data_IF_669786435980
#
_entry.id   IF_669786435980
#
_cell.length_a   1.000
_cell.length_b   1.000
_cell.length_c   1.000
_cell.angle_alpha   90.00
_cell.angle_beta   90.00
_cell.angle_gamma   90.00
#
_symmetry.space_group_name_H-M   'P 1'
#
loop_
_entity.id
_entity.type
_entity.pdbx_description
1 polymer ?
#
# COMPACT_ATOMS: atom_id res chain seq x y z
N UNK A 1 4.62 -46.89 96.80
CA UNK A 1 5.19 -48.50 96.43
C UNK A 1 4.85 -48.65 95.01
N UNK A 2 5.31 -48.99 94.13
CA UNK A 2 4.98 -50.26 93.19
C UNK A 2 3.26 -51.01 93.06
N UNK A 3 2.97 -51.00 92.01
CA UNK A 3 2.64 -51.72 90.84
C UNK A 3 1.93 -51.65 89.61
N UNK A 4 1.60 -51.49 88.86
CA UNK A 4 2.30 -52.42 87.61
C UNK A 4 2.18 -52.41 86.18
N UNK A 5 2.11 -53.31 85.20
CA UNK A 5 1.70 -54.12 83.63
C UNK A 5 0.68 -53.53 83.52
N UNK A 6 0.34 -52.88 82.32
CA UNK A 6 -0.57 -52.86 81.46
C UNK A 6 -0.01 -52.50 79.84
N UNK A 7 -0.47 -53.40 78.29
CA UNK A 7 0.24 -53.02 76.90
C UNK A 7 -0.55 -52.03 76.64
N UNK A 8 0.18 -51.38 75.32
CA UNK A 8 -0.22 -50.40 74.32
C UNK A 8 0.31 -50.32 72.87
N UNK A 9 -0.82 -51.06 72.19
CA UNK A 9 -0.56 -50.42 70.92
C UNK A 9 0.67 -50.13 70.67
N UNK A 10 0.91 -50.49 68.60
CA UNK A 10 1.04 -49.67 67.36
C UNK A 10 2.23 -49.59 66.73
N UNK A 11 2.78 -49.91 66.16
CA UNK A 11 3.50 -49.62 65.21
C UNK A 11 4.36 -50.70 64.02
N UNK A 12 3.71 -50.26 62.51
CA UNK A 12 4.69 -49.96 61.41
C UNK A 12 5.43 -50.76 60.57
N UNK A 13 5.01 -50.33 59.39
CA UNK A 13 6.37 -50.95 58.29
C UNK A 13 5.76 -52.10 57.46
N UNK A 14 5.46 -52.26 56.21
CA UNK A 14 6.19 -52.24 54.92
C UNK A 14 6.68 -53.53 54.68
N UNK A 15 6.13 -54.06 53.49
CA UNK A 15 6.95 -54.91 52.52
C UNK A 15 6.35 -54.69 50.98
N UNK A 16 7.17 -54.40 49.92
CA UNK A 16 7.37 -54.47 48.79
C UNK A 16 7.29 -55.47 47.77
N UNK A 17 6.04 -55.69 47.07
CA UNK A 17 6.16 -57.07 46.55
C UNK A 17 5.87 -56.70 44.48
N UNK A 18 6.73 -57.35 43.50
CA UNK A 18 7.04 -56.90 42.64
C UNK A 18 6.36 -57.56 41.31
N UNK A 19 5.86 -56.95 40.07
CA UNK A 19 5.59 -57.42 38.80
C UNK A 19 4.30 -58.38 39.01
N UNK A 20 2.99 -58.50 38.60
CA UNK A 20 2.60 -58.93 37.41
C UNK A 20 2.43 -58.41 35.92
N UNK A 21 2.91 -58.78 34.89
CA UNK A 21 2.59 -57.73 33.83
C UNK A 21 1.13 -58.37 33.24
N UNK A 22 0.12 -57.08 32.65
CA UNK A 22 -1.20 -57.99 32.25
C UNK A 22 -0.85 -57.29 30.96
N UNK A 23 -0.09 -57.75 29.92
CA UNK A 23 -0.56 -56.58 28.27
C UNK A 23 -2.38 -56.08 27.91
N UNK A 24 -2.16 -55.17 27.67
CA UNK A 24 -3.58 -54.54 27.25
C UNK A 24 -2.78 -54.33 25.59
N UNK A 25 -3.41 -54.50 24.80
CA UNK A 25 -3.29 -54.63 23.37
C UNK A 25 -3.16 -52.78 23.25
N UNK A 26 -2.08 -51.64 22.64
CA UNK A 26 -1.78 -50.70 22.46
C UNK A 26 -1.98 -50.54 20.83
N UNK A 27 -3.10 -51.49 20.29
CA UNK A 27 -2.94 -51.24 18.70
C UNK A 27 -3.94 -50.48 18.33
N UNK A 28 -4.48 -49.26 18.69
CA UNK A 28 -5.36 -48.23 18.57
C UNK A 28 -4.93 -46.56 18.95
N UNK A 29 -3.72 -46.59 18.83
CA UNK A 29 -2.94 -45.16 18.84
C UNK A 29 -2.14 -44.73 17.69
N UNK A 30 -1.75 -45.80 17.01
CA UNK A 30 -1.04 -45.62 15.73
C UNK A 30 -1.70 -44.85 14.43
N UNK A 31 -2.76 -44.50 14.58
CA UNK A 31 -3.83 -43.56 13.53
C UNK A 31 -3.80 -42.14 13.40
N UNK A 32 -3.41 -41.11 14.48
CA UNK A 32 -3.23 -40.20 14.35
C UNK A 32 -2.40 -39.12 14.48
N UNK A 33 -0.86 -39.99 14.43
CA UNK A 33 0.54 -39.43 13.75
C UNK A 33 0.24 -39.44 11.94
N UNK A 34 -0.83 -38.20 11.77
CA UNK A 34 -0.86 -37.51 10.62
C UNK A 34 0.32 -36.70 10.45
N UNK A 35 1.05 -36.98 9.31
CA UNK A 35 1.89 -36.39 8.50
C UNK A 35 1.84 -34.87 8.21
N UNK A 36 1.66 -34.04 9.46
CA UNK A 36 1.93 -32.50 9.39
C UNK A 36 3.52 -32.37 9.04
N UNK A 37 3.34 -32.35 7.41
CA UNK A 37 4.78 -32.08 6.87
C UNK A 37 4.52 -30.57 6.65
N UNK A 38 5.58 -29.76 7.74
CA UNK A 38 5.80 -28.77 8.14
C UNK A 38 6.14 -28.10 6.57
N UNK A 39 5.22 -26.95 6.45
CA UNK A 39 5.23 -26.39 5.10
C UNK A 39 5.47 -25.12 5.62
N UNK A 40 7.00 -25.05 5.32
CA UNK A 40 7.60 -23.95 4.96
C UNK A 40 7.35 -23.36 3.57
N UNK A 41 6.07 -22.09 3.80
CA UNK A 41 5.82 -21.19 3.44
C UNK A 41 7.10 -20.12 3.42
N UNK A 42 8.00 -20.56 2.54
CA UNK A 42 9.10 -19.52 2.31
C UNK A 42 8.56 -18.41 1.27
N UNK A 43 7.80 -17.40 2.12
CA UNK A 43 7.22 -16.17 1.52
C UNK A 43 8.91 -15.41 1.30
N UNK A 44 8.97 -15.21 0.02
CA UNK A 44 10.14 -14.66 -0.24
C UNK A 44 9.54 -13.16 -0.70
N UNK A 45 10.03 -12.37 0.41
CA UNK A 45 9.98 -10.93 0.50
C UNK A 45 11.23 -10.28 -0.75
N UNK A 46 9.73 -10.33 -1.67
CA UNK A 46 11.10 -9.46 -3.18
C UNK A 46 10.93 -8.22 -3.08
N UNK A 47 11.82 -7.20 -2.57
CA UNK A 47 12.35 -5.94 -2.52
C UNK A 47 12.28 -6.06 -4.40
N UNK A 48 11.24 -5.02 -4.63
CA UNK A 48 10.75 -4.39 -5.87
C UNK A 48 11.84 -3.40 -5.71
N UNK A 49 12.52 -2.46 -6.63
CA UNK A 49 12.87 -1.17 -6.46
C UNK A 49 12.62 -0.20 -8.15
N UNK A 50 11.58 0.37 -7.55
CA UNK A 50 11.06 1.60 -8.81
C UNK A 50 12.34 2.14 -9.40
N UNK A 51 12.87 2.20 -10.66
CA UNK A 51 13.74 3.30 -11.20
C UNK A 51 13.25 4.30 -12.16
N UNK A 52 13.50 5.34 -12.10
CA UNK A 52 12.57 6.29 -12.86
C UNK A 52 13.72 7.23 -13.66
N UNK A 53 14.68 6.89 -14.79
CA UNK A 53 15.72 7.53 -15.30
C UNK A 53 15.33 8.72 -16.02
N UNK A 54 15.85 9.76 -16.10
CA UNK A 54 15.69 10.75 -16.95
C UNK A 54 16.97 11.54 -17.76
N UNK A 55 16.76 12.02 -18.79
CA UNK A 55 18.23 13.03 -19.52
C UNK A 55 18.01 14.28 -18.91
N UNK A 56 19.07 15.09 -19.20
CA UNK A 56 18.94 16.53 -18.66
C UNK A 56 18.08 17.55 -19.37
N UNK A 57 17.04 17.31 -20.12
CA UNK A 57 16.14 17.56 -20.77
C UNK A 57 14.77 17.00 -20.25
N UNK A 58 15.17 16.04 -18.82
CA UNK A 58 13.97 15.86 -18.82
C UNK A 58 12.96 14.80 -19.17
N UNK A 59 13.80 14.06 -20.42
CA UNK A 59 12.79 13.21 -21.15
C UNK A 59 13.23 12.01 -20.38
N UNK A 60 12.31 11.22 -20.50
CA UNK A 60 12.89 9.64 -20.00
C UNK A 60 13.77 8.39 -20.61
N UNK A 61 14.54 8.20 -19.84
CA UNK A 61 15.74 7.17 -20.81
C UNK A 61 14.75 5.88 -20.61
N UNK A 62 14.66 5.04 -21.50
CA UNK A 62 13.55 3.98 -21.93
C UNK A 62 14.42 2.72 -22.23
N UNK A 63 15.62 2.79 -22.67
CA UNK A 63 16.42 1.72 -23.35
C UNK A 63 17.72 1.19 -22.46
N UNK A 64 17.97 1.72 -21.29
CA UNK A 64 18.95 1.33 -20.21
C UNK A 64 18.45 -0.26 -20.06
N UNK A 65 19.88 -1.33 -19.86
CA UNK A 65 19.85 -2.71 -20.12
C UNK A 65 20.18 -3.19 -18.35
N UNK A 66 20.05 -4.39 -17.96
CA UNK A 66 20.09 -4.80 -16.87
C UNK A 66 21.11 -4.41 -16.00
N UNK A 67 22.74 -4.72 -17.08
CA UNK A 67 24.20 -4.34 -16.51
C UNK A 67 24.58 -2.77 -16.85
N UNK A 68 23.58 -2.38 -17.05
CA UNK A 68 23.79 -0.52 -16.38
C UNK A 68 22.93 -0.26 -15.33
N UNK A 69 22.93 -0.75 -14.86
CA UNK A 69 22.76 -1.10 -12.85
C UNK A 69 23.23 -1.67 -11.96
N UNK A 70 24.21 -0.90 -10.90
CA UNK A 70 24.45 -1.44 -9.74
C UNK A 70 23.67 -1.21 -8.72
N UNK A 71 23.42 -2.27 -7.80
CA UNK A 71 22.38 -1.97 -6.96
C UNK A 71 23.10 -2.17 -5.38
N UNK A 72 23.15 -1.13 -4.53
CA UNK A 72 23.82 -1.29 -3.36
C UNK A 72 23.09 -1.13 -1.81
N UNK A 73 22.99 -1.86 -0.78
CA UNK A 73 21.97 -1.78 -0.10
C UNK A 73 23.42 -1.55 1.17
N UNK A 74 23.37 -0.32 2.10
CA UNK A 74 24.75 0.01 3.24
C UNK A 74 26.02 -0.42 2.54
N UNK A 75 26.35 -0.04 1.34
CA UNK A 75 27.13 0.29 0.88
C UNK A 75 28.12 -1.12 0.49
N UNK A 76 26.93 -2.51 0.13
CA UNK A 76 27.05 -3.84 -0.34
C UNK A 76 26.65 -3.95 -1.45
N UNK A 77 26.86 -4.50 -2.62
CA UNK A 77 26.07 -4.93 -3.84
C UNK A 77 25.00 -6.19 -3.53
N UNK A 78 23.92 -5.83 -4.35
CA UNK A 78 23.15 -6.48 -3.69
C UNK A 78 22.63 -7.47 -5.40
N UNK A 79 22.72 -8.78 -5.35
CA UNK A 79 22.15 -9.16 -6.57
C UNK A 79 20.71 -9.39 -7.06
N UNK A 80 20.90 -9.04 -8.61
CA UNK A 80 20.20 -8.18 -9.21
C UNK A 80 18.83 -9.33 -9.60
N UNK A 81 18.47 -10.19 -8.79
CA UNK A 81 17.12 -11.50 -9.45
C UNK A 81 16.30 -11.07 -10.64
N UNK A 82 15.71 -9.97 -10.96
CA UNK A 82 14.72 -9.86 -11.65
C UNK A 82 14.73 -8.18 -11.92
N UNK A 83 15.13 -8.11 -13.69
CA UNK A 83 15.07 -7.12 -14.04
C UNK A 83 14.03 -7.07 -15.42
N UNK A 84 13.03 -6.19 -15.21
CA UNK A 84 12.35 -5.92 -16.49
C UNK A 84 12.45 -4.88 -17.35
N UNK A 85 12.50 -4.58 -18.35
CA UNK A 85 11.52 -3.53 -19.23
C UNK A 85 10.30 -3.05 -19.73
N UNK A 86 9.78 -4.82 -19.46
CA UNK A 86 8.55 -4.73 -20.11
C UNK A 86 7.36 -3.75 -19.23
N UNK A 87 6.36 -2.95 -19.57
CA UNK A 87 5.11 -2.27 -19.21
C UNK A 87 4.69 -3.17 -18.02
N UNK A 88 5.20 -3.33 -16.96
CA UNK A 88 4.44 -3.94 -15.91
C UNK A 88 3.45 -3.26 -15.53
N UNK A 89 2.33 -4.38 -15.46
CA UNK A 89 0.65 -3.87 -14.97
C UNK A 89 0.73 -2.69 -13.82
N UNK A 90 0.13 -1.57 -14.11
CA UNK A 90 -0.27 -0.49 -12.85
C UNK A 90 -1.20 -1.09 -11.91
N UNK A 91 -0.88 -0.66 -11.03
CA UNK A 91 -1.95 -0.02 -9.82
C UNK A 91 -1.94 1.16 -9.74
N UNK A 92 -3.35 2.14 -9.60
CA UNK A 92 -2.86 3.75 -9.36
C UNK A 92 -4.61 3.80 -8.35
N UNK A 93 -4.31 4.45 -7.59
CA UNK A 93 -5.49 5.15 -7.40
C UNK A 93 -5.41 6.62 -7.35
N UNK A 94 -6.37 6.89 -8.25
CA UNK A 94 -7.32 8.26 -8.73
C UNK A 94 -7.67 8.81 -7.62
N UNK A 95 -7.14 10.07 -7.37
CA UNK A 95 -7.68 11.08 -6.34
C UNK A 95 -8.53 11.78 -7.15
N UNK A 96 -9.42 12.28 -6.44
CA UNK A 96 -10.52 13.25 -7.07
C UNK A 96 -10.53 14.46 -6.32
N UNK A 97 -10.09 15.49 -5.74
CA UNK A 97 -10.57 16.33 -5.07
C UNK A 97 -11.96 16.99 -5.47
N UNK A 98 -13.04 16.89 -3.98
CA UNK A 98 -13.95 17.00 -3.92
C UNK A 98 -14.28 18.06 -3.07
N UNK A 99 -13.31 19.10 -2.60
CA UNK A 99 -13.67 20.57 -2.24
C UNK A 99 -14.36 21.11 -3.01
N UNK A 100 -15.04 22.58 -1.92
CA UNK A 100 -15.85 23.93 -2.90
C UNK A 100 -15.13 24.45 -3.53
N UNK A 101 -13.81 24.82 -3.82
CA UNK A 101 -13.07 25.54 -4.28
C UNK A 101 -12.88 24.87 -6.00
N UNK A 102 -13.76 23.22 -6.03
CA UNK A 102 -13.90 22.24 -7.00
C UNK A 102 -14.63 22.58 -8.11
N UNK A 103 -15.88 23.03 -7.18
CA UNK A 103 -16.83 22.82 -8.05
C UNK A 103 -17.05 23.30 -9.29
N UNK A 104 -16.39 24.65 -9.80
CA UNK A 104 -16.45 25.31 -11.27
C UNK A 104 -15.54 24.16 -12.21
N UNK A 105 -14.58 23.43 -11.69
CA UNK A 105 -13.46 22.04 -12.38
C UNK A 105 -14.21 21.39 -12.50
N UNK A 106 -14.75 20.86 -11.70
CA UNK A 106 -15.45 18.91 -11.40
C UNK A 106 -15.87 18.36 -12.54
N UNK A 107 -16.69 19.22 -13.20
CA UNK A 107 -16.71 18.20 -14.58
C UNK A 107 -15.60 18.07 -15.32
N UNK A 108 -14.61 19.02 -15.37
CA UNK A 108 -13.28 18.99 -16.45
C UNK A 108 -12.13 17.69 -15.58
N UNK A 109 -12.23 17.41 -14.58
CA UNK A 109 -11.57 16.14 -13.35
C UNK A 109 -12.54 15.25 -13.87
N UNK A 110 -13.92 15.37 -13.95
CA UNK A 110 -14.03 13.82 -14.26
C UNK A 110 -13.98 13.24 -15.41
N UNK A 111 -13.71 14.45 -16.26
CA UNK A 111 -13.58 14.11 -17.92
C UNK A 111 -12.34 13.85 -18.33
N UNK A 112 -11.43 14.39 -17.32
CA UNK A 112 -10.02 14.12 -17.32
C UNK A 112 -9.52 12.38 -16.63
N UNK A 113 -10.54 12.48 -15.65
CA UNK A 113 -10.13 10.54 -14.77
C UNK A 113 -10.93 10.03 -15.47
N UNK A 114 -11.97 10.00 -16.29
CA UNK A 114 -12.95 9.21 -16.86
C UNK A 114 -11.86 8.79 -18.41
N UNK A 115 -11.74 9.66 -19.05
CA UNK A 115 -10.44 9.97 -20.07
C UNK A 115 -9.47 8.93 -19.90
N UNK A 116 -8.80 9.19 -18.82
CA UNK A 116 -7.76 8.38 -17.57
C UNK A 116 -7.59 6.82 -17.90
N UNK A 117 -9.42 6.69 -16.87
CA UNK A 117 -9.99 5.01 -16.98
C UNK A 117 -9.68 4.14 -18.51
N UNK A 118 -10.22 4.79 -19.38
CA UNK A 118 -10.72 4.10 -20.62
C UNK A 118 -9.07 4.24 -21.25
N UNK A 119 -7.84 4.45 -20.56
CA UNK A 119 -6.65 4.12 -21.21
C UNK A 119 -6.30 3.31 -20.49
N UNK A 120 -6.07 3.01 -19.35
CA UNK A 120 -6.21 1.40 -18.71
C UNK A 120 -5.71 -0.05 -19.40
N UNK A 121 -4.94 -0.91 -19.38
CA UNK A 121 -4.82 -1.60 -20.59
C UNK A 121 -5.30 -2.71 -19.20
N UNK A 122 -6.28 -4.11 -20.19
CA UNK A 122 -6.52 -5.13 -19.60
C UNK A 122 -6.07 -5.71 -18.48
N UNK A 123 -4.76 -5.77 -18.45
CA UNK A 123 -4.19 -6.12 -17.11
C UNK A 123 -4.34 -4.91 -15.83
N UNK A 124 -3.93 -3.85 -15.79
CA UNK A 124 -3.89 -2.89 -15.19
C UNK A 124 -4.98 -2.30 -14.34
N UNK A 125 -5.22 -2.14 -12.84
CA UNK A 125 -5.94 -1.91 -12.19
C UNK A 125 -6.09 -0.44 -11.47
N UNK A 126 -7.26 0.23 -11.65
CA UNK A 126 -7.20 1.04 -10.77
C UNK A 126 -8.65 1.35 -9.83
N UNK A 127 -7.95 1.90 -8.49
CA UNK A 127 -9.16 2.71 -7.66
C UNK A 127 -9.91 4.19 -7.95
N UNK A 128 -10.71 4.47 -7.52
CA UNK A 128 -11.45 5.72 -7.43
C UNK A 128 -11.37 5.92 -6.04
N UNK A 129 -10.93 7.08 -5.69
CA UNK A 129 -11.07 7.98 -4.27
C UNK A 129 -11.67 9.45 -4.35
N UNK A 130 -12.33 9.81 -3.86
CA UNK A 130 -12.53 11.40 -3.71
C UNK A 130 -12.21 11.81 -2.65
N UNK A 131 -12.08 13.23 -2.22
CA UNK A 131 -11.47 13.98 -1.32
C UNK A 131 -12.23 14.79 -1.27
N UNK A 132 -12.74 15.11 0.32
CA UNK A 132 -12.98 16.61 0.46
C UNK A 132 -13.06 16.99 2.33
N UNK A 133 -13.58 17.50 3.46
CA UNK A 133 -13.57 16.96 4.64
C UNK A 133 -13.15 15.25 4.88
N UNK A 134 -13.30 14.36 3.92
CA UNK A 134 -13.14 13.05 4.43
C UNK A 134 -12.52 12.51 2.89
N UNK A 135 -12.42 11.32 3.02
CA UNK A 135 -11.70 10.36 2.02
C UNK A 135 -12.51 9.10 1.54
N UNK A 136 -13.27 8.74 0.39
CA UNK A 136 -13.66 8.14 0.69
C UNK A 136 -13.46 7.17 -0.63
N UNK A 137 -13.44 5.93 -0.29
CA UNK A 137 -13.19 4.94 -1.69
C UNK A 137 -14.45 4.44 -2.58
N UNK A 138 -14.49 5.61 -3.39
CA UNK A 138 -15.57 5.34 -4.09
C UNK A 138 -15.95 3.70 -5.05
N UNK A 139 -14.88 2.88 -5.44
CA UNK A 139 -14.53 1.64 -6.19
C UNK A 139 -13.10 1.53 -6.09
N UNK A 140 -13.28 0.47 -5.59
CA UNK A 140 -11.88 -0.58 -5.44
C UNK A 140 -10.97 -0.81 -6.43
N UNK A 141 -10.07 -1.80 -6.55
CA UNK A 141 -9.08 -2.06 -8.08
C UNK A 141 -9.71 -2.33 -8.68
N UNK A 142 -9.97 -2.41 -9.77
CA UNK A 142 -10.68 -2.94 -11.01
C UNK A 142 -10.31 -2.23 -12.17
N UNK A 143 -10.66 -3.18 -13.42
CA UNK A 143 -9.81 -3.01 -14.56
C UNK A 143 -11.69 -2.30 -15.17
N UNK A 144 -12.75 -2.60 -15.18
CA UNK A 144 -14.03 -2.54 -15.68
C UNK A 144 -13.93 -0.68 -15.86
N UNK A 145 -13.77 0.17 -16.67
CA UNK A 145 -14.02 1.53 -17.40
C UNK A 145 -15.54 1.70 -16.62
N UNK A 146 -16.28 0.83 -17.20
CA UNK A 146 -17.62 1.42 -16.63
C UNK A 146 -17.64 1.78 -15.11
N UNK A 147 -17.45 0.99 -14.27
CA UNK A 147 -17.08 0.67 -13.17
C UNK A 147 -16.33 2.29 -12.32
N UNK A 148 -15.73 2.18 -12.61
CA UNK A 148 -15.03 3.16 -12.44
C UNK A 148 -15.22 4.56 -12.94
N UNK A 149 -15.84 5.16 -14.37
CA UNK A 149 -16.85 6.02 -15.20
C UNK A 149 -17.94 5.94 -13.82
N UNK A 150 -18.88 5.32 -14.01
CA UNK A 150 -19.81 5.12 -13.06
C UNK A 150 -19.45 5.68 -11.38
N UNK A 151 -18.13 5.39 -10.90
CA UNK A 151 -17.60 6.21 -10.08
C UNK A 151 -17.33 7.15 -9.65
N UNK A 152 -16.64 8.10 -10.82
CA UNK A 152 -16.21 8.81 -11.06
C UNK A 152 -16.95 10.17 -11.22
N UNK A 153 -18.17 9.94 -11.42
CA UNK A 153 -19.17 10.58 -12.35
C UNK A 153 -20.39 10.74 -10.98
N UNK A 154 -20.41 10.06 -9.66
CA UNK A 154 -20.60 10.35 -8.49
C UNK A 154 -20.06 11.29 -7.40
N UNK A 155 -19.23 11.37 -7.49
CA UNK A 155 -18.29 13.02 -7.11
C UNK A 155 -19.23 13.89 -7.14
N UNK A 156 -19.14 15.14 -6.31
CA UNK A 156 -19.77 16.21 -5.97
C UNK A 156 -19.05 17.13 -5.28
N UNK A 157 -18.80 18.64 -5.61
CA UNK A 157 -18.13 19.28 -4.82
C UNK A 157 -18.53 19.61 -4.05
N UNK A 158 -17.28 19.61 -2.40
CA UNK A 158 -17.96 20.85 -0.96
C UNK A 158 -17.71 20.40 0.09
N UNK A 159 -18.12 20.98 1.01
CA UNK A 159 -16.84 20.85 2.09
C UNK A 159 -15.35 21.31 1.79
N UNK A 160 -14.37 21.03 2.57
CA UNK A 160 -13.31 21.22 2.71
C UNK A 160 -12.08 20.39 1.91
N UNK A 161 -10.56 20.95 2.16
CA UNK A 161 -10.01 19.96 1.36
C UNK A 161 -8.82 19.28 2.38
N UNK A 162 -8.73 17.89 2.19
CA UNK A 162 -7.96 16.55 3.09
C UNK A 162 -6.85 16.16 2.28
N UNK A 163 -6.78 16.96 1.43
CA UNK A 163 -4.99 16.16 0.27
C UNK A 163 -4.26 15.53 0.83
N UNK A 164 -3.49 15.65 2.15
CA UNK A 164 -2.28 14.73 2.69
C UNK A 164 -3.32 13.32 3.47
N UNK A 165 -4.19 13.55 3.89
CA UNK A 165 -5.22 12.15 4.51
C UNK A 165 -5.55 11.75 3.10
N UNK A 166 -5.95 12.24 1.76
CA UNK A 166 -5.97 11.77 0.60
C UNK A 166 -4.79 10.59 0.54
N UNK A 167 -3.79 11.08 0.15
CA UNK A 167 -2.71 10.49 -0.44
C UNK A 167 -2.43 9.89 0.60
N UNK A 168 -1.94 9.55 1.99
CA UNK A 168 -1.85 8.69 3.13
C UNK A 168 -2.66 7.70 2.76
N UNK A 169 -4.13 8.01 2.68
CA UNK A 169 -4.69 7.00 2.59
C UNK A 169 -4.58 5.59 1.37
N UNK A 170 -4.33 6.61 0.38
CA UNK A 170 -4.41 6.09 -1.31
C UNK A 170 -2.96 5.30 -1.33
N UNK A 171 -1.86 5.56 -0.03
CA UNK A 171 -0.34 5.08 -0.07
C UNK A 171 -0.59 3.65 1.01
N UNK A 172 -1.60 3.68 1.92
CA UNK A 172 -2.17 2.63 2.71
C UNK A 172 -2.75 1.19 1.51
N UNK A 173 -3.86 1.95 1.00
CA UNK A 173 -4.77 0.85 -0.36
C UNK A 173 -3.80 0.04 -1.42
N UNK A 174 -2.99 0.53 -1.96
CA UNK A 174 -2.16 0.64 -2.79
C UNK A 174 -1.04 -0.15 -2.03
N UNK A 175 -0.23 -0.56 -0.62
CA UNK A 175 0.12 -1.03 0.10
C UNK A 175 -0.97 -2.35 0.22
N UNK A 176 -1.49 -2.74 0.22
CA UNK A 176 -2.68 -3.91 0.11
C UNK A 176 -2.40 -4.91 -1.33
N UNK A 177 -1.98 -3.96 -2.54
CA UNK A 177 -2.19 -4.48 -3.74
C UNK A 177 -0.36 -5.19 -3.74
N UNK A 178 0.31 -6.18 -3.01
CA UNK A 178 1.12 -6.78 -2.96
C UNK A 178 1.59 -7.55 -3.51
N UNK A 179 2.47 -7.82 -4.81
CA UNK A 179 2.77 -9.31 -5.33
C UNK A 179 3.03 -10.47 -4.43
N UNK A 180 2.57 -11.51 -4.49
CA UNK A 180 3.15 -12.74 -3.86
C UNK A 180 4.16 -13.77 -4.98
N UNK A 181 4.29 -13.61 -6.33
CA UNK A 181 4.64 -13.67 -7.25
C UNK A 181 5.45 -12.88 -8.21
N UNK A 182 6.56 -12.81 -8.74
CA UNK A 182 7.22 -12.38 -9.70
C UNK A 182 6.10 -11.54 -10.77
N UNK A 183 5.23 -12.53 -11.28
CA UNK A 183 3.97 -12.14 -12.17
C UNK A 183 2.72 -11.25 -12.21
N UNK A 184 2.93 -11.06 -10.29
CA UNK A 184 1.74 -9.85 -9.86
C UNK A 184 2.33 -8.96 -9.79
N UNK A 185 3.44 -8.62 -9.83
CA UNK A 185 4.35 -6.93 -9.87
C UNK A 185 3.84 -6.14 -10.31
N UNK A 186 3.57 -5.02 -9.33
CA UNK A 186 2.10 -3.59 -10.35
C UNK A 186 3.35 -2.69 -10.03
N UNK A 187 3.76 -2.05 -11.02
CA UNK A 187 4.11 -0.49 -10.41
C UNK A 187 2.78 0.06 -9.93
N UNK A 188 3.20 0.88 -8.68
CA UNK A 188 2.64 1.58 -8.24
C UNK A 188 2.07 3.13 -8.60
N UNK A 189 0.97 3.46 -8.70
CA UNK A 189 1.00 5.06 -8.70
C UNK A 189 -0.37 5.68 -7.96
N UNK A 190 -0.07 6.81 -7.89
CA UNK A 190 -1.36 8.00 -7.46
C UNK A 190 -1.22 8.74 -8.55
N UNK A 191 -2.62 9.12 -8.96
CA UNK A 191 -2.94 10.27 -10.16
C UNK A 191 -4.04 11.07 -9.07
N UNK A 192 -3.30 12.70 -8.95
CA UNK A 192 -4.54 13.47 -8.12
C UNK A 192 -4.51 14.85 -9.22
N UNK A 193 -6.34 15.29 -8.94
CA UNK A 193 -6.34 16.15 -9.73
C UNK A 193 -7.25 16.95 -8.37
N UNK A 194 -6.50 17.85 -8.28
CA UNK A 194 -7.28 18.95 -7.60
C UNK A 194 -6.54 20.79 -7.50
N UNK A 195 -6.82 21.68 -7.11
CA UNK A 195 -6.01 22.65 -7.23
C UNK A 195 -4.66 22.82 -6.05
N UNK A 196 -4.58 22.04 -5.27
CA UNK A 196 -3.32 21.83 -4.65
C UNK A 196 -3.37 22.38 -3.27
N UNK A 197 -4.32 22.89 -2.52
CA UNK A 197 -4.63 23.39 -1.13
C UNK A 197 -5.15 22.23 -0.20
N UNK A 198 -4.71 22.28 1.19
CA UNK A 198 -4.73 21.36 2.17
C UNK A 198 -5.39 22.41 3.60
N UNK A 199 -6.75 21.84 3.51
CA UNK A 199 -6.83 22.95 4.90
C UNK A 199 -8.07 22.30 5.70
N UNK A 200 -7.89 20.70 6.05
CA UNK A 200 -8.75 19.63 6.90
C UNK A 200 -7.23 18.73 7.51
N UNK A 201 -6.67 18.38 6.50
CA UNK A 201 -5.87 17.29 7.08
C UNK A 201 -5.71 17.02 8.33
N UNK A 202 -5.26 16.00 8.86
CA UNK A 202 -4.84 15.73 10.12
C UNK A 202 -3.58 14.95 10.27
N UNK A 203 -2.46 14.57 8.92
CA UNK A 203 -1.12 14.34 8.76
C UNK A 203 -0.83 15.62 7.97
N UNK A 204 0.68 15.83 8.50
CA UNK A 204 1.25 16.63 8.03
C UNK A 204 1.97 16.47 6.90
N UNK A 205 2.31 17.31 5.74
CA UNK A 205 2.85 17.57 4.34
C UNK A 205 4.09 16.93 4.91
N UNK A 206 5.09 16.94 5.48
CA UNK A 206 6.15 16.39 5.47
C UNK A 206 6.41 14.76 5.87
N UNK A 207 5.22 14.84 6.85
CA UNK A 207 5.17 13.03 7.35
C UNK A 207 4.79 12.38 5.97
N UNK A 208 4.08 12.56 5.09
CA UNK A 208 2.87 12.08 3.66
C UNK A 208 4.10 11.83 3.15
N UNK A 209 4.72 13.18 2.98
CA UNK A 209 5.84 12.92 1.49
C UNK A 209 7.03 12.35 1.99
N UNK A 210 7.31 11.88 3.26
CA UNK A 210 8.36 11.09 3.76
C UNK A 210 8.01 9.67 3.67
N UNK A 211 6.50 9.14 4.16
CA UNK A 211 5.55 8.31 3.43
C UNK A 211 5.38 7.45 1.97
N UNK A 212 5.58 8.71 1.38
CA UNK A 212 5.47 8.70 -0.21
C UNK A 212 6.62 7.90 -0.83
N UNK A 213 7.66 8.54 -0.68
CA UNK A 213 8.84 8.58 -1.04
C UNK A 213 9.17 6.81 -0.38
N UNK A 214 8.97 7.00 0.26
CA UNK A 214 9.45 4.84 1.10
C UNK A 214 7.92 3.74 0.74
N UNK A 215 7.69 4.43 0.32
CA UNK A 215 6.18 3.59 -0.50
C UNK A 215 6.75 3.08 -2.29
N UNK A 216 7.87 3.68 -2.61
CA UNK A 216 7.75 3.30 -4.28
C UNK A 216 6.51 3.86 -4.92
N UNK A 217 5.68 4.49 -4.92
CA UNK A 217 4.10 4.88 -5.05
C UNK A 217 4.77 6.60 -6.22
N UNK A 218 4.84 5.85 -7.47
CA UNK A 218 4.87 7.27 -7.82
C UNK A 218 3.76 8.33 -7.94
N UNK A 219 3.60 9.87 -7.87
CA UNK A 219 2.67 10.26 -7.31
C UNK A 219 2.94 11.53 -8.57
N UNK A 220 1.48 11.52 -9.43
CA UNK A 220 1.23 12.33 -10.13
C UNK A 220 0.53 13.38 -10.41
N UNK A 221 0.99 14.53 -10.28
CA UNK A 221 -0.11 15.71 -9.77
C UNK A 221 -0.95 16.47 -11.10
N UNK A 222 -2.01 16.50 -11.19
CA UNK A 222 -2.83 17.12 -12.59
C UNK A 222 -3.17 18.88 -11.30
N UNK A 223 -2.75 20.11 -11.76
CA UNK A 223 -3.18 21.14 -11.01
C UNK A 223 -3.87 21.72 -11.65
N UNK A 224 -5.36 21.35 -11.29
CA UNK A 224 -6.47 22.53 -11.71
C UNK A 224 -6.94 23.82 -11.78
N UNK A 225 -6.21 24.70 -11.99
CA UNK A 225 -6.10 26.34 -11.75
C UNK A 225 -7.69 26.70 -12.08
N UNK A 226 -7.50 27.93 -11.04
CA UNK A 226 -8.62 28.83 -11.43
C UNK A 226 -7.82 29.91 -12.26
N UNK A 227 -8.44 30.87 -12.94
CA UNK A 227 -7.98 31.69 -13.79
C UNK A 227 -7.78 33.31 -12.58
N UNK A 228 -8.31 33.19 -11.12
CA UNK A 228 -7.95 33.96 -10.47
C UNK A 228 -7.05 34.53 -9.50
N UNK A 229 -6.58 35.23 -9.44
CA UNK A 229 -4.90 36.03 -9.59
C UNK A 229 -4.25 35.27 -8.95
N UNK A 230 -2.88 34.58 -9.83
CA UNK A 230 -1.99 33.80 -9.80
C UNK A 230 -0.80 34.17 -9.09
N UNK A 231 -0.66 35.25 -8.49
CA UNK A 231 0.00 35.90 -7.90
C UNK A 231 -0.23 35.62 -5.96
N UNK A 232 -1.59 35.33 -5.89
CA UNK A 232 -1.81 35.15 -4.24
C UNK A 232 -1.16 34.18 -4.06
N UNK A 233 -0.89 34.18 -2.43
CA UNK A 233 0.07 33.28 -1.86
C UNK A 233 0.32 31.58 -1.75
N UNK A 234 -1.04 31.58 -1.29
CA UNK A 234 -1.79 30.49 -1.22
C UNK A 234 -1.87 29.32 -2.35
N UNK A 235 -2.14 29.86 -3.93
CA UNK A 235 -1.75 29.02 -5.09
C UNK A 235 -0.35 28.65 -5.31
N UNK A 236 0.54 29.34 -4.95
CA UNK A 236 2.28 29.09 -4.75
C UNK A 236 2.43 27.97 -4.16
N UNK A 237 1.91 28.06 -3.06
CA UNK A 237 1.99 26.75 -1.36
C UNK A 237 1.54 25.67 -2.25
N UNK A 238 0.18 25.70 -2.33
CA UNK A 238 -1.23 24.71 -3.13
C UNK A 238 0.05 24.09 -4.88
N UNK A 239 0.98 25.13 -5.62
CA UNK A 239 1.42 24.44 -6.59
C UNK A 239 2.91 24.05 -6.30
N UNK A 240 2.87 24.70 -5.24
CA UNK A 240 4.86 24.02 -4.49
C UNK A 240 4.35 22.23 -4.39
N UNK A 241 3.05 22.15 -3.42
CA UNK A 241 2.89 20.84 -2.57
C UNK A 241 2.71 20.12 -3.61
N UNK A 242 1.74 20.16 -4.63
CA UNK A 242 1.49 19.02 -5.92
C UNK A 242 2.88 19.02 -6.43
N UNK A 243 3.84 20.31 -6.50
CA UNK A 243 5.21 19.75 -7.63
C UNK A 243 5.98 19.22 -6.40
N UNK A 244 6.58 19.06 -5.28
CA UNK A 244 7.46 18.47 -4.50
C UNK A 244 6.77 17.04 -4.26
N UNK A 245 5.51 16.30 -4.10
CA UNK A 245 4.73 15.29 -3.90
C UNK A 245 5.38 14.71 -4.93
N UNK A 246 5.24 14.98 -5.99
CA UNK A 246 5.07 14.34 -7.78
C UNK A 246 6.75 14.34 -7.69
N UNK A 247 7.63 15.37 -7.42
CA UNK A 247 8.98 15.20 -7.80
C UNK A 247 9.68 14.00 -7.01
N UNK A 248 9.32 14.24 -5.70
CA UNK A 248 10.08 13.87 -4.61
C UNK A 248 9.98 11.90 -4.77
N UNK A 249 8.65 11.64 -5.71
CA UNK A 249 8.04 10.50 -5.43
C UNK A 249 9.11 9.80 -7.50
N UNK A 250 9.24 10.38 -7.96
CA UNK A 250 9.49 10.14 -9.11
C UNK A 250 8.64 10.68 -10.32
N UNK A 251 7.55 10.86 -9.87
CA UNK A 251 6.59 11.31 -11.00
C UNK A 251 6.51 12.70 -11.60
N UNK A 252 5.84 13.23 -12.02
CA UNK A 252 5.52 14.25 -12.55
C UNK A 252 4.21 15.14 -12.23
N UNK A 253 4.16 16.64 -12.20
CA UNK A 253 2.96 17.62 -11.95
C UNK A 253 2.74 18.34 -13.08
N UNK A 254 1.72 18.48 -13.28
CA UNK A 254 1.27 18.96 -14.75
C UNK A 254 0.18 19.94 -14.55
N UNK A 255 -0.24 21.04 -15.06
CA UNK A 255 -0.71 22.32 -14.78
C UNK A 255 -0.93 22.85 -15.84
N UNK A 256 -2.18 22.52 -16.62
CA UNK A 256 -3.30 22.75 -17.88
C UNK A 256 -3.52 24.05 -17.57
N UNK A 257 -3.64 24.76 -18.64
CA UNK A 257 -3.96 26.62 -19.13
C UNK A 257 -5.89 25.76 -19.55
N UNK A 258 -6.17 26.42 -19.05
CA UNK A 258 -8.27 26.36 -19.47
C UNK A 258 -8.28 27.40 -20.21
#
# INVERSE_FOLDING_TARGET
>A
MTRHRGQRDLTLLLAVVLAAVTAAPSEMQTLLAQSQVPSFRTGVDLVSVTVTVTDASGRYVTDLEQDEFEIYEDRIQQELNFFTRSQLPIALALLIDTSASMERRMQTAQEAAIGFAYRLRPQDLASVIDFDSRVNILEDFTNDGARLERAIRRTAAGGSTSLHNAVYISLKELSKVRARTPDEIRRQAIVVLSDGEDTSSLVGFTEVLELAKRSETATYTIGLRTQENPRRREFQEAEYVLRQLARETGGRAFFPDS
#
